data_IF_586017979765
#
_entry.id   IF_586017979765
#
_cell.length_a   1.000
_cell.length_b   1.000
_cell.length_c   1.000
_cell.angle_alpha   90.00
_cell.angle_beta   90.00
_cell.angle_gamma   90.00
#
_symmetry.space_group_name_H-M   'P 1'
#
loop_
_entity.id
_entity.type
_entity.pdbx_description
1 polymer ?
#
# COMPACT_ATOMS: atom_id res chain seq x y z
N UNK A 1 -0.01 7.95 -24.14
CA UNK A 1 0.05 9.50 -23.26
C UNK A 1 -0.83 9.58 -22.06
N UNK A 2 -0.57 10.56 -21.13
CA UNK A 2 -1.29 10.56 -19.85
C UNK A 2 -3.15 11.11 -20.39
N UNK A 3 -3.70 10.59 -19.73
CA UNK A 3 -5.20 11.35 -20.08
C UNK A 3 -5.45 12.77 -19.68
N UNK A 4 -4.72 13.26 -18.49
CA UNK A 4 -4.78 14.73 -17.86
C UNK A 4 -3.58 14.17 -16.78
N UNK A 5 -2.93 15.54 -17.02
CA UNK A 5 -2.26 16.32 -15.84
C UNK A 5 -2.71 17.02 -14.52
N UNK A 6 -2.45 16.11 -13.68
CA UNK A 6 -3.32 16.38 -12.75
C UNK A 6 -2.26 17.20 -11.61
N UNK A 7 -0.94 16.56 -11.67
CA UNK A 7 0.14 17.66 -10.61
C UNK A 7 1.37 17.78 -12.02
N UNK A 8 2.27 18.13 -11.73
CA UNK A 8 3.45 18.02 -11.77
C UNK A 8 4.53 16.45 -11.81
N UNK A 9 5.36 16.45 -12.88
CA UNK A 9 6.56 15.53 -12.48
C UNK A 9 6.56 15.64 -11.38
N UNK A 10 7.82 16.72 -11.54
CA UNK A 10 8.20 16.88 -10.25
C UNK A 10 7.53 16.87 -8.71
N UNK A 11 6.61 17.35 -8.55
CA UNK A 11 5.58 17.22 -7.46
C UNK A 11 5.19 15.58 -6.50
N UNK A 12 4.88 15.22 -8.26
CA UNK A 12 4.58 13.91 -8.07
C UNK A 12 5.83 12.47 -7.79
N UNK A 13 7.10 13.04 -8.63
CA UNK A 13 8.19 12.46 -7.94
C UNK A 13 8.69 12.88 -6.33
N UNK A 14 8.33 13.42 -6.30
CA UNK A 14 8.09 13.99 -4.61
C UNK A 14 7.39 13.34 -3.66
N UNK A 15 6.25 13.47 -3.53
CA UNK A 15 5.12 12.91 -3.19
C UNK A 15 5.33 11.26 -2.88
N UNK A 16 5.86 10.54 -4.27
CA UNK A 16 6.44 9.61 -4.59
C UNK A 16 6.94 8.71 -3.45
N UNK A 17 8.34 10.05 -3.00
CA UNK A 17 9.63 9.51 -1.80
C UNK A 17 8.91 10.03 -0.57
N UNK A 18 7.88 10.47 -0.18
CA UNK A 18 7.54 10.94 1.33
C UNK A 18 6.87 9.72 1.09
N UNK A 19 5.70 9.36 -0.12
CA UNK A 19 4.94 7.57 0.48
C UNK A 19 5.51 6.72 0.57
N UNK A 20 7.08 6.52 0.54
CA UNK A 20 8.14 5.27 0.55
C UNK A 20 8.38 5.69 1.49
N UNK A 21 8.80 6.44 2.18
CA UNK A 21 8.74 7.07 3.73
C UNK A 21 7.79 6.80 4.65
N UNK A 22 6.59 6.88 4.58
CA UNK A 22 5.55 6.46 5.14
C UNK A 22 5.42 5.02 5.25
N UNK A 23 5.60 4.39 4.38
CA UNK A 23 5.65 3.13 4.49
C UNK A 23 6.49 2.52 5.11
N UNK A 24 7.55 2.92 4.78
CA UNK A 24 9.32 2.31 5.46
C UNK A 24 8.96 3.13 7.34
N UNK A 25 8.58 3.86 7.62
CA UNK A 25 8.43 4.22 8.75
C UNK A 25 7.22 3.98 9.88
N UNK A 26 6.29 3.72 9.08
CA UNK A 26 4.88 3.76 9.76
C UNK A 26 4.06 2.40 9.29
N UNK A 27 4.42 1.74 8.10
CA UNK A 27 3.71 0.55 7.70
C UNK A 27 4.28 -0.24 7.18
N UNK A 28 5.27 -1.08 8.01
CA UNK A 28 6.35 -1.57 7.73
C UNK A 28 5.25 -3.20 7.14
N UNK A 29 4.61 -3.27 7.95
CA UNK A 29 3.60 -4.64 6.93
C UNK A 29 3.41 -4.84 6.01
N UNK A 30 3.10 -3.49 4.94
CA UNK A 30 3.11 -3.36 3.34
C UNK A 30 4.10 -3.57 2.89
N UNK A 31 5.67 -3.92 3.17
CA UNK A 31 7.06 -4.00 2.36
C UNK A 31 6.82 -5.21 1.48
N UNK A 32 7.37 -5.12 0.41
CA UNK A 32 7.54 -6.20 -0.31
C UNK A 32 8.92 -6.64 -0.40
N UNK A 33 9.66 -7.62 -0.27
CA UNK A 33 11.02 -7.79 -0.09
C UNK A 33 11.45 -7.56 -2.28
N UNK A 34 12.31 -6.78 -2.07
CA UNK A 34 13.25 -6.63 -3.10
C UNK A 34 12.23 -5.29 -3.81
N UNK A 35 11.38 -4.61 -3.28
CA UNK A 35 10.91 -3.60 -4.16
C UNK A 35 10.21 -2.59 -3.09
N UNK A 36 10.84 -1.63 -4.03
CA UNK A 36 10.38 0.07 -2.90
C UNK A 36 8.93 0.11 -3.62
N UNK A 37 8.57 0.19 -2.08
CA UNK A 37 6.62 0.71 -2.08
C UNK A 37 6.33 1.89 -1.53
N UNK A 38 5.49 2.35 -2.79
CA UNK A 38 5.08 3.61 -2.30
C UNK A 38 3.76 3.31 -1.46
N UNK A 39 2.83 4.00 -0.59
CA UNK A 39 1.92 3.37 0.08
C UNK A 39 1.44 4.46 1.35
N UNK A 40 -0.42 4.51 1.49
CA UNK A 40 -0.62 5.15 2.26
C UNK A 40 -1.95 4.15 3.63
N UNK A 41 -1.50 4.24 4.67
CA UNK A 41 -2.74 3.61 5.55
C UNK A 41 -4.59 4.51 5.39
N UNK A 42 -5.39 3.91 5.79
CA UNK A 42 -6.94 4.43 5.64
C UNK A 42 -7.56 3.59 6.66
N UNK A 43 -7.98 4.19 7.78
CA UNK A 43 -8.84 3.63 8.66
C UNK A 43 -10.32 5.14 9.24
N UNK A 44 -11.21 4.40 8.51
CA UNK A 44 -12.67 4.85 8.73
C UNK A 44 -13.91 4.39 9.22
N UNK A 45 -14.02 5.25 9.78
CA UNK A 45 -15.51 4.61 10.50
C UNK A 45 -16.64 4.79 9.50
N UNK A 46 -17.80 3.44 9.92
CA UNK A 46 -18.58 3.14 8.67
C UNK A 46 -19.93 4.62 9.27
N UNK A 47 -20.11 4.91 7.93
CA UNK A 47 -21.29 6.22 8.32
C UNK A 47 -22.52 4.99 8.29
N UNK A 48 -23.46 5.42 9.11
CA UNK A 48 -24.73 5.00 9.96
C UNK A 48 -25.66 6.38 9.47
N UNK A 49 -27.26 6.28 9.40
CA UNK A 49 -28.16 6.92 9.40
C UNK A 49 -27.69 7.61 10.88
N UNK A 50 -27.69 9.04 10.94
CA UNK A 50 -27.50 9.90 12.08
C UNK A 50 -25.39 9.79 12.85
N UNK A 51 -25.00 9.34 11.80
CA UNK A 51 -23.07 9.77 12.69
C UNK A 51 -22.38 8.75 11.83
N UNK A 52 -21.89 7.67 12.35
CA UNK A 52 -20.67 6.93 12.56
C UNK A 52 -21.26 5.82 13.42
N UNK A 53 -20.55 4.54 12.92
CA UNK A 53 -20.93 3.42 13.64
C UNK A 53 -19.45 3.15 15.24
N UNK A 54 -20.13 3.42 16.24
CA UNK A 54 -19.46 3.32 17.06
C UNK A 54 -17.86 2.33 17.30
N UNK A 55 -17.65 1.34 16.52
CA UNK A 55 -17.13 0.31 16.64
C UNK A 55 -16.13 0.12 15.01
N UNK A 56 -17.26 -0.13 14.11
CA UNK A 56 -16.64 -0.70 12.79
C UNK A 56 -16.16 0.32 11.87
N UNK A 57 -14.84 -0.19 11.27
CA UNK A 57 -14.21 0.39 10.66
C UNK A 57 -14.43 0.08 9.03
N UNK A 58 -14.04 0.68 8.01
CA UNK A 58 -13.24 0.66 6.66
C UNK A 58 -11.68 0.61 6.68
N UNK A 59 -10.97 -0.77 7.05
CA UNK A 59 -9.56 -0.66 7.25
C UNK A 59 -9.17 -0.86 5.59
N UNK A 60 -8.31 0.10 4.94
CA UNK A 60 -7.59 -0.02 4.05
C UNK A 60 -6.10 0.62 3.70
N UNK A 61 -5.77 0.34 3.01
CA UNK A 61 -4.44 0.11 2.76
C UNK A 61 -4.22 0.89 0.73
N UNK A 62 -3.54 1.61 0.42
CA UNK A 62 -3.23 2.35 -0.80
C UNK A 62 -1.77 2.10 -1.23
N UNK A 63 -1.50 1.53 -2.05
CA UNK A 63 -0.03 1.39 -2.45
C UNK A 63 0.51 1.03 -4.20
N UNK A 64 1.69 1.48 -4.68
CA UNK A 64 2.13 1.42 -6.14
C UNK A 64 3.46 0.69 -5.48
N UNK A 65 3.93 0.13 -6.52
CA UNK A 65 5.51 -0.58 -6.78
C UNK A 65 5.53 -0.75 -8.00
N UNK A 66 7.16 -0.62 -8.61
CA UNK A 66 8.52 -0.05 -7.71
C UNK A 66 7.77 1.11 -8.06
N UNK A 67 8.55 2.41 -6.75
CA UNK A 67 8.47 3.52 -6.49
C UNK A 67 9.20 4.45 -7.89
N UNK A 68 10.15 4.14 -8.00
CA UNK A 68 10.93 4.99 -9.53
C UNK A 68 10.21 4.95 -10.83
N UNK A 69 9.27 3.85 -11.23
CA UNK A 69 9.01 3.61 -12.32
C UNK A 69 7.58 2.13 -11.92
N UNK A 70 6.17 3.02 -10.98
CA UNK A 70 5.15 2.34 -10.68
C UNK A 70 4.99 1.46 -11.81
N UNK A 71 4.50 0.33 -11.64
CA UNK A 71 4.15 -0.54 -12.67
C UNK A 71 2.95 -1.29 -12.60
N UNK A 72 2.08 -1.10 -11.11
CA UNK A 72 1.39 -1.43 -10.63
C UNK A 72 0.87 -0.71 -9.69
N UNK A 73 -0.51 -0.49 -9.14
CA UNK A 73 -1.22 0.18 -7.76
C UNK A 73 -2.50 -0.59 -7.56
N UNK A 74 -2.60 -0.81 -6.14
CA UNK A 74 -3.71 -1.59 -5.47
C UNK A 74 -4.12 -0.94 -4.43
N UNK A 75 -5.39 -1.28 -4.38
CA UNK A 75 -6.16 -0.81 -3.63
C UNK A 75 -6.87 -2.13 -2.28
N UNK A 76 -6.38 -1.75 -1.16
CA UNK A 76 -7.18 -2.80 -0.65
C UNK A 76 -8.07 -2.58 0.43
N UNK A 77 -9.37 -2.95 0.35
CA UNK A 77 -10.68 -2.06 1.28
C UNK A 77 -10.74 -3.84 2.22
N UNK A 78 -10.91 -3.43 3.23
CA UNK A 78 -11.67 -4.58 4.05
C UNK A 78 -13.13 -3.83 5.40
N UNK A 79 -14.51 -4.48 5.15
CA UNK A 79 -15.00 -3.90 5.87
C UNK A 79 -15.26 -4.13 6.91
N UNK A 80 -15.88 -4.18 7.76
CA UNK A 80 -15.93 -4.49 9.30
C UNK A 80 -15.11 -5.68 9.61
N UNK A 81 -13.73 -5.38 9.24
CA UNK A 81 -12.56 -6.59 10.15
C UNK A 81 -12.55 -6.53 11.26
N UNK A 82 -12.64 -8.32 11.91
CA UNK A 82 -12.39 -8.45 12.56
C UNK A 82 -11.44 -8.71 13.75
N UNK A 83 -10.21 -8.63 13.25
CA UNK A 83 -8.97 -8.69 13.57
C UNK A 83 -8.42 -7.95 14.14
N UNK A 84 -8.72 -6.55 13.47
CA UNK A 84 -8.52 -5.05 14.03
C UNK A 84 -8.75 -4.21 12.89
N UNK A 85 -9.46 -3.04 13.99
CA UNK A 85 -10.01 -1.74 12.99
C UNK A 85 -9.06 -1.20 12.08
N UNK A 86 -7.98 -1.40 12.15
CA UNK A 86 -6.89 -0.36 11.63
C UNK A 86 -6.15 -1.08 10.22
N UNK A 87 -6.28 0.48 9.83
CA UNK A 87 -5.67 -0.48 7.70
C UNK A 87 -4.45 -0.80 7.96
N UNK A 88 -3.15 -0.05 8.73
CA UNK A 88 -2.11 -0.84 8.85
C UNK A 88 -2.00 -2.86 9.40
N UNK A 89 -2.71 -3.07 10.24
CA UNK A 89 -2.99 -4.29 10.65
C UNK A 89 -3.82 -5.13 10.08
N UNK A 90 -4.70 -5.05 9.07
CA UNK A 90 -5.14 -5.29 8.12
C UNK A 90 -4.94 -5.72 6.94
N UNK A 91 -5.42 -4.21 6.35
CA UNK A 91 -5.03 -3.94 4.68
C UNK A 91 -3.77 -4.03 4.47
N UNK A 92 -2.77 -3.67 5.24
CA UNK A 92 -1.10 -3.35 4.75
C UNK A 92 -0.86 -4.83 4.80
N UNK A 93 -1.14 -6.00 5.40
CA UNK A 93 -0.04 -7.10 4.99
C UNK A 93 -1.10 -7.89 4.01
N UNK A 94 -2.14 -7.59 3.92
CA UNK A 94 -2.70 -8.38 2.53
C UNK A 94 -2.28 -7.33 1.42
N UNK A 95 -2.04 -6.25 1.42
CA UNK A 95 -1.47 -5.52 0.44
C UNK A 95 0.17 -6.27 -0.23
N UNK A 96 0.76 -6.58 0.95
CA UNK A 96 2.08 -6.86 0.76
C UNK A 96 2.13 -8.69 0.15
N UNK A 97 0.97 -9.17 0.34
CA UNK A 97 0.68 -10.51 -0.01
C UNK A 97 0.36 -10.52 -1.60
N UNK A 98 -0.92 -9.86 -1.80
CA UNK A 98 -0.80 -9.56 -3.51
C UNK A 98 0.33 -9.15 -4.44
N UNK A 99 0.65 -8.26 -3.59
CA UNK A 99 1.81 -7.33 -4.64
C UNK A 99 3.20 -8.35 -4.75
N UNK A 100 3.13 -9.10 -4.09
CA UNK A 100 4.48 -10.41 -4.01
C UNK A 100 4.10 -11.45 -5.15
N UNK A 101 2.63 -11.57 -5.10
CA UNK A 101 2.39 -12.75 -6.19
C UNK A 101 1.88 -11.93 -7.49
N UNK A 102 1.83 -10.70 -7.33
CA UNK A 102 1.24 -9.73 -8.83
C UNK A 102 2.71 -9.67 -9.17
N UNK A 103 3.81 -9.14 -8.62
CA UNK A 103 5.08 -8.93 -9.27
C UNK A 103 5.72 -10.38 -10.02
N UNK A 104 5.56 -10.94 -9.59
CA UNK A 104 6.06 -12.31 -9.60
C UNK A 104 5.46 -12.98 -11.28
N UNK A 105 3.88 -13.09 -11.37
CA UNK A 105 2.73 -13.20 -12.67
C UNK A 105 2.78 -12.12 -13.57
N UNK A 106 3.35 -10.81 -13.14
CA UNK A 106 3.79 -10.06 -14.19
C UNK A 106 5.33 -9.66 -14.95
N UNK A 107 6.10 -10.37 -14.20
CA UNK A 107 7.61 -10.68 -14.37
C UNK A 107 8.09 -9.30 -13.95
N UNK A 108 7.51 -8.35 -13.30
CA UNK A 108 8.25 -6.95 -12.49
C UNK A 108 9.18 -7.50 -11.83
N UNK A 109 10.71 -6.65 -12.71
CA UNK A 109 11.96 -7.03 -11.41
C UNK A 109 12.05 -6.67 -10.54
N UNK A 110 12.76 -6.65 -9.44
CA UNK A 110 12.92 -6.53 -8.46
C UNK A 110 14.21 -5.68 -8.45
N UNK A 111 14.25 -4.42 -7.73
CA UNK A 111 15.02 -3.21 -7.54
C UNK A 111 16.27 -3.39 -7.12
N UNK A 112 16.50 -4.40 -5.90
CA UNK A 112 17.55 -5.09 -5.46
C UNK A 112 17.64 -6.37 -4.94
N UNK A 113 18.79 -6.99 -5.10
CA UNK A 113 17.87 -8.40 -4.41
C UNK A 113 17.75 -8.50 -3.35
N UNK A 114 16.51 -8.98 -3.29
CA UNK A 114 15.89 -9.35 -2.51
C UNK A 114 16.86 -10.04 -0.86
N UNK A 115 16.95 -9.06 -0.20
CA UNK A 115 18.06 -9.83 0.88
C UNK A 115 17.48 -11.43 1.49
N UNK A 116 18.28 -12.85 0.89
CA UNK A 116 17.84 -13.97 0.84
C UNK A 116 18.52 -14.23 2.07
N UNK A 117 17.66 -13.70 2.92
CA UNK A 117 17.85 -14.26 4.51
C UNK A 117 17.15 -14.42 5.76
N UNK A 118 15.90 -15.12 5.27
CA UNK A 118 14.91 -15.48 6.26
C UNK A 118 14.10 -16.53 6.33
N UNK A 119 15.52 -17.77 6.36
CA UNK A 119 14.90 -19.19 6.50
C UNK A 119 16.47 -19.96 7.03
N UNK A 120 16.87 -19.63 7.89
CA UNK A 120 17.49 -20.69 9.16
C UNK A 120 16.50 -20.72 10.21
#
# INVERSE_FOLDING_TARGET
QPVRQVISADVARELRRMMVQAVERETQLARVPGYTVGGKTGTAQIPIPGGYHPTDTIASFIGFLPDENPEICILVKVDRPKASPWGSQVAAPIFSKVARDLVLVLGIAPQSPASAEAKQ
#
